data_IF_863607467567
#
_entry.id   IF_863607467567
#
_cell.length_a   1.000
_cell.length_b   1.000
_cell.length_c   1.000
_cell.angle_alpha   90.00
_cell.angle_beta   90.00
_cell.angle_gamma   90.00
#
_symmetry.space_group_name_H-M   'P 1'
#
loop_
_entity.id
_entity.type
_entity.pdbx_description
1 polymer ?
#
# COMPACT_ATOMS: atom_id res chain seq x y z
N UNK A 1 -29.42 -4.02 14.05
CA UNK A 1 -29.03 -2.86 12.41
C UNK A 1 -28.87 -1.87 12.39
N UNK A 2 -28.57 -1.44 11.79
CA UNK A 2 -28.16 0.23 11.54
C UNK A 2 -29.41 0.98 11.08
N UNK A 3 -29.88 2.40 11.51
CA UNK A 3 -31.00 2.94 11.52
C UNK A 3 -30.71 4.40 11.10
N UNK A 4 -31.23 4.93 10.63
CA UNK A 4 -31.59 6.61 10.76
C UNK A 4 -32.00 7.34 11.81
N UNK A 5 -30.88 8.28 11.39
CA UNK A 5 -31.36 8.78 12.87
C UNK A 5 -32.26 10.19 12.46
N UNK A 6 -33.21 10.45 13.61
CA UNK A 6 -34.04 11.02 12.96
C UNK A 6 -34.05 12.90 13.17
N UNK A 7 -33.47 13.04 14.18
CA UNK A 7 -32.82 14.02 14.35
C UNK A 7 -31.29 14.44 15.15
N UNK A 8 -30.45 14.34 13.97
CA UNK A 8 -28.84 14.17 14.18
C UNK A 8 -28.35 15.52 14.34
N UNK A 9 -27.69 15.54 15.36
CA UNK A 9 -26.59 17.15 15.16
C UNK A 9 -26.45 17.64 14.15
N UNK A 10 -26.48 19.47 13.77
CA UNK A 10 -26.76 20.78 13.31
C UNK A 10 -25.46 19.95 12.73
N UNK A 11 -24.60 19.55 12.75
CA UNK A 11 -22.82 19.01 12.26
C UNK A 11 -23.10 18.63 10.92
N UNK A 12 -23.76 17.49 11.22
CA UNK A 12 -24.64 16.62 9.96
C UNK A 12 -25.61 16.84 9.19
N UNK A 13 -26.14 17.96 9.36
CA UNK A 13 -27.00 18.35 8.79
C UNK A 13 -26.51 19.04 7.72
N UNK A 14 -26.23 20.29 8.15
CA UNK A 14 -25.66 21.40 8.14
C UNK A 14 -24.41 21.20 6.59
N UNK A 15 -23.66 20.11 6.60
CA UNK A 15 -23.02 19.37 5.07
C UNK A 15 -23.95 18.46 4.55
N UNK A 16 -23.67 18.21 2.87
CA UNK A 16 -24.00 17.36 2.09
C UNK A 16 -23.11 16.50 2.21
N UNK A 17 -23.36 15.26 2.42
CA UNK A 17 -22.58 14.11 2.46
C UNK A 17 -23.22 13.14 3.03
N UNK A 18 -22.28 11.95 2.93
CA UNK A 18 -23.04 10.66 3.42
C UNK A 18 -22.45 10.51 4.90
N UNK A 19 -23.07 10.32 6.02
CA UNK A 19 -22.78 10.68 7.17
C UNK A 19 -23.00 8.86 7.93
N UNK A 20 -21.88 8.22 8.80
CA UNK A 20 -22.69 7.28 9.60
C UNK A 20 -21.74 7.58 11.20
N UNK A 21 -22.93 7.24 11.83
CA UNK A 21 -22.64 7.52 12.88
C UNK A 21 -22.35 5.88 14.02
N UNK A 22 -21.64 5.70 14.71
CA UNK A 22 -20.69 4.53 14.73
C UNK A 22 -20.81 4.42 16.28
N UNK A 23 -22.49 4.31 17.14
CA UNK A 23 -22.25 4.71 18.73
C UNK A 23 -21.48 3.28 19.30
N UNK A 24 -20.61 3.42 20.25
CA UNK A 24 -19.71 2.67 20.50
C UNK A 24 -20.54 1.83 21.73
N UNK A 25 -20.55 0.33 21.90
CA UNK A 25 -21.59 -0.35 22.82
C UNK A 25 -20.72 -0.34 23.80
N UNK A 26 -21.23 -0.71 25.08
CA UNK A 26 -20.30 -0.88 26.32
C UNK A 26 -19.94 -1.82 26.34
N UNK A 27 -18.73 -1.59 26.08
CA UNK A 27 -17.18 -2.30 26.38
C UNK A 27 -16.15 -1.39 26.97
N UNK A 28 -15.57 -2.52 27.81
CA UNK A 28 -14.18 -1.76 28.49
C UNK A 28 -13.60 -0.69 27.83
N UNK A 29 -12.90 0.33 28.73
CA UNK A 29 -12.24 1.28 28.10
C UNK A 29 -10.93 0.74 27.60
N UNK A 30 -10.37 -0.14 27.62
CA UNK A 30 -9.72 -0.98 26.57
C UNK A 30 -9.66 -0.90 24.99
N UNK A 31 -11.26 -1.10 24.93
CA UNK A 31 -11.30 -1.41 23.18
C UNK A 31 -11.38 -0.22 22.66
N UNK A 32 -11.87 1.54 23.21
CA UNK A 32 -11.89 2.77 22.70
C UNK A 32 -10.07 3.10 22.64
N UNK A 33 -9.21 3.03 23.75
CA UNK A 33 -7.90 3.14 23.14
C UNK A 33 -7.42 2.51 22.40
N UNK A 34 -7.93 1.03 22.11
CA UNK A 34 -7.79 0.02 20.73
C UNK A 34 -8.36 0.53 19.07
N UNK A 35 -9.60 1.16 19.35
CA UNK A 35 -10.15 1.63 18.13
C UNK A 35 -9.45 3.26 17.72
N UNK A 36 -9.03 4.18 19.16
CA UNK A 36 -8.50 5.11 18.91
C UNK A 36 -6.95 4.67 17.94
N UNK A 37 -6.32 4.09 18.16
CA UNK A 37 -4.98 3.56 18.14
C UNK A 37 -4.96 2.91 16.70
N UNK A 38 -5.74 2.58 16.31
CA UNK A 38 -6.30 1.58 14.79
C UNK A 38 -6.63 2.95 14.06
N UNK A 39 -7.20 4.09 14.39
CA UNK A 39 -7.28 5.14 13.33
C UNK A 39 -5.90 6.05 13.41
N UNK A 40 -5.03 6.28 14.97
CA UNK A 40 -3.69 6.85 14.71
C UNK A 40 -2.68 6.34 13.87
N UNK A 41 -3.13 4.53 13.43
CA UNK A 41 -2.09 3.86 12.83
C UNK A 41 -2.49 3.92 11.25
N UNK A 42 -3.50 5.03 11.27
CA UNK A 42 -3.54 5.28 9.21
C UNK A 42 -2.29 5.81 9.14
N UNK A 43 -1.48 5.74 8.04
CA UNK A 43 -0.68 5.88 7.34
C UNK A 43 -1.20 6.90 5.87
N UNK A 44 -0.78 8.15 5.64
CA UNK A 44 -0.61 8.92 4.50
C UNK A 44 -0.79 7.76 2.85
N UNK A 45 0.49 6.84 3.07
CA UNK A 45 0.24 5.68 2.12
C UNK A 45 -1.24 5.14 1.65
N UNK A 46 -2.10 4.83 2.86
CA UNK A 46 -3.28 4.87 2.73
C UNK A 46 -4.26 4.94 1.64
N UNK A 47 -3.83 6.04 0.88
CA UNK A 47 -4.58 6.98 -0.17
C UNK A 47 -4.06 6.26 -1.48
N UNK A 48 -2.72 5.96 -1.86
CA UNK A 48 -2.07 5.94 -2.68
C UNK A 48 -2.93 4.51 -4.15
N UNK A 49 -3.70 3.53 -3.43
CA UNK A 49 -4.64 2.59 -4.37
C UNK A 49 -5.56 2.89 -4.43
N UNK A 50 -6.53 4.42 -3.56
CA UNK A 50 -7.99 4.55 -3.88
C UNK A 50 -8.00 5.14 -5.03
N UNK A 51 -9.08 4.87 -5.93
CA UNK A 51 -9.46 5.61 -6.98
C UNK A 51 -9.82 7.09 -6.69
N UNK A 52 -10.85 6.98 -6.49
CA UNK A 52 -11.98 8.27 -5.78
C UNK A 52 -11.43 9.29 -4.89
N UNK A 53 -10.73 8.38 -3.53
CA UNK A 53 -10.11 9.42 -2.01
C UNK A 53 -9.46 9.98 -2.31
N UNK A 54 -8.86 10.94 -2.34
CA UNK A 54 -8.33 12.37 -2.51
C UNK A 54 -7.61 12.45 -1.52
N UNK A 55 -8.19 12.64 -0.05
CA UNK A 55 -8.27 13.39 1.12
C UNK A 55 -8.98 12.72 2.04
N UNK A 56 -7.89 12.31 3.12
CA UNK A 56 -8.80 11.83 4.40
C UNK A 56 -8.63 12.89 5.97
N UNK A 57 -9.62 13.05 6.23
CA UNK A 57 -9.44 13.77 7.80
C UNK A 57 -9.81 12.87 8.90
N UNK A 58 -8.88 12.71 9.84
CA UNK A 58 -9.23 12.23 11.25
C UNK A 58 -8.79 13.72 12.45
N UNK A 59 -10.24 12.89 13.16
CA UNK A 59 -10.38 14.49 14.08
C UNK A 59 -10.49 13.59 15.38
N UNK A 60 -9.16 13.60 16.48
CA UNK A 60 -9.39 13.08 17.69
C UNK A 60 -10.15 14.39 18.48
N UNK A 61 -11.78 14.26 18.79
CA UNK A 61 -12.17 15.46 19.90
C UNK A 61 -11.79 15.30 21.20
N UNK A 62 -11.62 14.61 21.83
CA UNK A 62 -11.13 14.17 23.27
C UNK A 62 -9.52 14.48 23.24
N UNK A 63 -8.80 14.36 22.51
CA UNK A 63 -7.38 14.88 22.64
C UNK A 63 -7.16 16.03 21.80
N UNK A 64 -7.90 16.35 21.27
CA UNK A 64 -7.93 17.66 20.27
C UNK A 64 -7.25 18.12 18.92
N UNK A 65 -7.01 16.12 18.17
CA UNK A 65 -5.97 16.43 17.40
C UNK A 65 -6.62 16.26 16.14
N UNK A 66 -5.91 16.48 15.34
CA UNK A 66 -6.32 16.03 13.69
C UNK A 66 -5.35 15.55 12.88
N UNK A 67 -4.95 14.86 11.86
CA UNK A 67 -4.46 14.60 10.69
C UNK A 67 -5.26 14.69 9.46
N UNK A 68 -4.77 15.65 8.78
CA UNK A 68 -5.01 15.71 7.31
C UNK A 68 -4.04 14.74 6.40
N UNK A 69 -4.45 13.81 5.75
CA UNK A 69 -3.74 13.63 4.19
C UNK A 69 -4.30 13.81 2.73
N UNK A 70 -3.52 14.22 2.18
CA UNK A 70 -4.18 14.62 0.38
C UNK A 70 -2.90 13.86 -0.35
N UNK A 71 -3.75 13.23 -1.33
CA UNK A 71 -2.94 12.78 -2.25
C UNK A 71 -2.98 13.70 -3.57
N UNK A 72 -1.78 13.73 -4.24
CA UNK A 72 -1.92 14.65 -5.41
C UNK A 72 -1.12 13.56 -6.85
N UNK A 73 -1.70 13.30 -7.90
CA UNK A 73 -0.82 13.17 -8.65
C UNK A 73 0.31 13.57 -9.52
N UNK A 74 1.25 13.70 -9.57
CA UNK A 74 2.19 14.96 -10.16
C UNK A 74 2.24 14.47 -11.73
N UNK A 75 2.51 13.16 -11.99
CA UNK A 75 2.65 12.51 -13.55
C UNK A 75 1.20 11.49 -13.57
N UNK A 76 1.84 10.39 -14.24
CA UNK A 76 0.56 9.21 -14.63
C UNK A 76 1.38 8.11 -13.70
N UNK A 77 2.74 8.05 -13.15
CA UNK A 77 2.93 7.07 -12.50
C UNK A 77 4.11 8.11 -10.88
N UNK A 78 3.65 9.23 -10.90
CA UNK A 78 4.30 9.69 -9.39
C UNK A 78 2.84 10.82 -8.69
N UNK A 79 3.07 10.23 -7.63
CA UNK A 79 2.35 10.69 -6.28
C UNK A 79 2.59 11.44 -5.37
N UNK A 80 2.41 12.32 -4.99
CA UNK A 80 2.41 13.18 -3.45
C UNK A 80 1.54 12.56 -2.80
N UNK A 81 1.92 12.31 -1.68
CA UNK A 81 1.27 12.65 -0.27
C UNK A 81 1.91 13.77 0.27
N UNK A 82 0.45 14.58 1.16
CA UNK A 82 0.74 15.63 2.13
C UNK A 82 0.31 15.36 3.50
N UNK A 83 0.93 15.71 4.41
CA UNK A 83 0.24 15.86 5.92
C UNK A 83 -0.05 17.62 6.37
N UNK A 84 -0.97 17.76 6.78
CA UNK A 84 -1.16 18.84 7.89
C UNK A 84 0.20 19.79 8.48
N UNK A 85 1.37 18.82 8.78
CA UNK A 85 2.59 18.91 9.50
C UNK A 85 3.43 19.60 8.40
N UNK A 86 3.11 19.67 6.73
CA UNK A 86 3.84 20.27 5.79
C UNK A 86 4.68 19.38 5.24
N UNK A 87 5.09 17.91 5.77
CA UNK A 87 5.45 17.42 5.37
C UNK A 87 4.80 16.61 4.04
N UNK A 88 6.04 16.42 2.45
CA UNK A 88 5.62 15.69 1.30
C UNK A 88 6.35 14.39 1.40
N UNK A 89 5.81 13.46 1.06
CA UNK A 89 6.18 12.07 0.76
C UNK A 89 6.09 11.97 -1.11
N UNK A 90 6.78 11.67 -1.99
CA UNK A 90 6.89 11.39 -2.87
C UNK A 90 6.82 9.97 -3.19
N UNK A 91 6.61 9.51 -4.06
CA UNK A 91 5.68 8.10 -4.85
C UNK A 91 6.03 7.87 -5.90
N UNK A 92 6.50 6.92 -6.70
CA UNK A 92 6.37 6.57 -7.88
C UNK A 92 5.00 4.98 -7.80
N UNK A 93 3.84 5.20 -8.31
CA UNK A 93 3.18 4.00 -8.35
C UNK A 93 2.79 3.68 -9.73
N UNK A 94 3.18 2.18 -9.85
CA UNK A 94 2.93 1.61 -10.81
C UNK A 94 2.01 0.47 -10.77
N UNK A 95 1.29 0.18 -12.32
CA UNK A 95 0.80 -0.75 -12.22
C UNK A 95 0.16 -1.41 -13.37
N UNK A 96 0.36 -2.41 -13.44
CA UNK A 96 -0.20 -3.81 -14.93
C UNK A 96 -1.58 -4.37 -14.48
N UNK A 97 -2.38 -4.32 -15.76
CA UNK A 97 -3.40 -5.50 -15.53
C UNK A 97 -2.80 -6.33 -15.89
N UNK A 98 -3.46 -7.41 -15.63
CA UNK A 98 -3.69 -8.81 -15.77
C UNK A 98 -4.86 -9.30 -15.87
N UNK A 99 -4.55 -10.24 -17.37
CA UNK A 99 -5.63 -11.57 -17.26
C UNK A 99 -6.46 -12.32 -16.40
N UNK A 100 -7.56 -12.25 -16.23
CA UNK A 100 -7.88 -13.39 -15.03
C UNK A 100 -7.75 -15.28 -15.76
N UNK A 101 -6.96 -16.01 -14.77
CA UNK A 101 -7.51 -17.48 -15.38
C UNK A 101 -8.52 -17.86 -15.33
N UNK A 102 -8.83 -18.39 -16.41
CA UNK A 102 -10.75 -19.02 -17.11
C UNK A 102 -11.21 -19.46 -15.50
N UNK A 103 -10.27 -20.42 -14.57
CA UNK A 103 -11.33 -20.97 -13.19
C UNK A 103 -11.82 -19.73 -12.44
N UNK A 104 -11.41 -18.90 -12.47
CA UNK A 104 -11.37 -17.54 -11.99
C UNK A 104 -12.31 -16.52 -12.16
N UNK A 105 -12.19 -16.45 -13.29
CA UNK A 105 -13.19 -15.30 -14.28
C UNK A 105 -14.32 -15.05 -14.08
N UNK A 106 -15.32 -16.01 -13.90
CA UNK A 106 -16.45 -15.92 -13.62
C UNK A 106 -16.84 -15.10 -11.71
N UNK A 107 -15.91 -15.41 -11.32
CA UNK A 107 -15.96 -14.78 -9.63
C UNK A 107 -15.11 -13.09 -9.83
N UNK A 108 -14.33 -13.15 -10.57
CA UNK A 108 -12.86 -12.06 -10.05
C UNK A 108 -13.27 -10.94 -11.74
N UNK A 109 -13.70 -11.52 -12.81
CA UNK A 109 -13.96 -11.01 -13.95
C UNK A 109 -12.75 -10.90 -14.91
N UNK A 110 -13.02 -10.51 -15.87
CA UNK A 110 -12.09 -10.78 -16.87
C UNK A 110 -10.67 -10.21 -16.78
N UNK A 111 -10.15 -9.47 -16.33
CA UNK A 111 -8.92 -9.33 -15.59
C UNK A 111 -8.82 -8.61 -14.49
N UNK A 112 -7.53 -8.22 -13.40
CA UNK A 112 -7.43 -7.93 -12.39
C UNK A 112 -5.78 -6.94 -12.78
N UNK A 113 -5.99 -5.81 -11.46
CA UNK A 113 -4.66 -4.90 -11.11
C UNK A 113 -3.74 -5.35 -10.24
N UNK A 114 -2.25 -5.66 -10.56
CA UNK A 114 -1.43 -5.09 -9.72
C UNK A 114 -0.81 -4.17 -9.43
N UNK A 115 -0.14 -3.78 -8.60
CA UNK A 115 0.10 -2.53 -8.30
C UNK A 115 1.55 -2.52 -7.47
N UNK A 116 2.43 -2.03 -7.49
CA UNK A 116 3.51 -1.40 -6.45
C UNK A 116 3.36 -0.13 -6.14
N UNK A 117 3.56 0.28 -5.36
CA UNK A 117 4.54 1.81 -5.06
C UNK A 117 5.81 1.85 -4.17
N UNK A 118 6.84 2.90 -4.92
CA UNK A 118 8.31 3.01 -4.03
C UNK A 118 8.27 4.16 -3.73
N UNK A 119 8.52 4.29 -2.62
CA UNK A 119 8.83 5.40 -1.58
C UNK A 119 10.26 6.54 -2.30
N UNK A 120 10.25 7.47 -3.03
CA UNK A 120 10.77 8.21 -3.87
C UNK A 120 12.25 9.25 -2.67
N UNK A 121 11.56 9.45 -1.36
CA UNK A 121 12.60 10.29 -0.80
C UNK A 121 13.30 9.23 0.26
N UNK A 122 14.03 9.21 0.66
CA UNK A 122 15.13 8.88 1.48
C UNK A 122 16.16 9.88 2.29
N UNK A 123 15.95 9.41 3.76
CA UNK A 123 16.21 10.57 4.91
C UNK A 123 17.88 9.96 5.44
N UNK A 124 18.10 8.78 4.61
CA UNK A 124 19.24 8.07 5.27
C UNK A 124 18.87 7.24 6.54
N UNK A 125 17.60 7.11 7.11
CA UNK A 125 17.27 6.02 8.06
C UNK A 125 17.49 4.92 7.49
N UNK A 126 16.73 4.02 8.70
CA UNK A 126 16.60 2.02 8.02
C UNK A 126 15.07 2.45 7.18
N UNK A 127 14.99 2.21 5.53
CA UNK A 127 13.63 2.06 5.00
C UNK A 127 12.31 0.97 6.01
N UNK A 128 11.65 1.60 6.36
CA UNK A 128 10.57 1.16 7.08
C UNK A 128 10.06 0.11 6.09
N UNK A 129 9.95 -1.07 6.86
CA UNK A 129 8.81 -2.16 5.93
C UNK A 129 7.45 -1.51 5.77
N UNK A 130 6.73 -1.69 4.89
CA UNK A 130 5.78 -1.49 4.15
C UNK A 130 4.59 -2.55 4.44
N UNK A 131 3.37 -1.99 4.90
CA UNK A 131 2.65 -3.20 4.29
C UNK A 131 2.11 -3.84 2.93
N UNK A 132 1.55 -4.75 2.92
CA UNK A 132 1.04 -4.98 1.49
C UNK A 132 -0.62 -5.00 2.03
N UNK A 133 -1.43 -4.45 0.58
CA UNK A 133 -2.27 -3.51 0.20
C UNK A 133 -3.36 -4.55 -0.39
N UNK A 134 -4.95 -4.44 0.23
CA UNK A 134 -5.91 -5.13 -0.53
C UNK A 134 -7.09 -3.71 -0.56
N UNK A 135 -6.66 -2.53 -1.21
CA UNK A 135 -6.96 -1.39 -1.01
C UNK A 135 -7.03 -0.38 -0.02
N UNK A 136 -6.91 -1.13 1.44
CA UNK A 136 -6.52 -0.60 2.46
C UNK A 136 -5.10 -1.90 2.49
N UNK A 137 -3.99 -1.08 3.95
CA UNK A 137 -2.96 -1.96 4.60
C UNK A 137 -3.58 -3.29 5.27
N UNK A 138 -3.13 -4.52 5.40
CA UNK A 138 -3.14 -5.79 5.74
C UNK A 138 -2.05 -5.61 6.46
N UNK A 139 -1.17 -6.15 6.90
CA UNK A 139 0.09 -6.24 6.93
C UNK A 139 1.49 -6.68 6.65
N UNK A 140 2.29 -5.91 7.22
CA UNK A 140 3.91 -6.11 6.66
C UNK A 140 4.42 -7.83 6.61
N UNK A 141 4.94 -8.04 4.98
CA UNK A 141 5.74 -9.16 5.25
C UNK A 141 7.28 -8.79 4.98
N UNK A 142 8.14 -8.04 5.24
CA UNK A 142 9.08 -7.63 4.95
C UNK A 142 9.52 -6.62 3.32
N UNK A 143 8.70 -6.32 3.22
CA UNK A 143 8.50 -5.60 1.77
C UNK A 143 9.24 -4.10 2.35
N UNK A 144 10.05 -3.47 1.52
CA UNK A 144 10.13 -1.81 1.91
C UNK A 144 9.27 -0.41 0.66
N UNK A 145 8.88 -1.35 -0.76
CA UNK A 145 7.89 -1.03 -0.92
C UNK A 145 6.15 -1.68 -0.93
N UNK A 146 5.30 -0.79 -1.34
CA UNK A 146 3.41 -0.90 -0.95
C UNK A 146 3.28 -2.36 -2.45
N UNK A 147 3.16 -3.79 -1.89
CA UNK A 147 2.32 -4.16 -2.65
C UNK A 147 1.13 -4.20 -2.86
N UNK A 148 0.12 -4.02 -4.05
CA UNK A 148 -1.34 -3.94 -4.51
C UNK A 148 -2.01 -4.59 -5.13
N UNK A 149 -2.78 -5.80 -4.48
CA UNK A 149 -3.50 -6.55 -5.46
C UNK A 149 -4.84 -6.54 -4.84
N UNK A 150 -5.50 -7.24 -5.57
CA UNK A 150 -6.84 -7.98 -4.90
C UNK A 150 -6.66 -9.03 -4.04
N UNK A 151 -6.49 -9.43 -3.30
CA UNK A 151 -5.65 -10.77 -2.77
C UNK A 151 -7.24 -10.93 -1.70
N UNK A 152 -6.93 -12.35 -1.74
CA UNK A 152 -8.40 -12.97 -0.66
C UNK A 152 -7.54 -12.91 0.52
N UNK A 153 -8.73 -12.52 1.42
CA UNK A 153 -8.35 -12.16 2.87
C UNK A 153 -9.26 -12.88 3.77
N UNK A 154 -8.99 -13.60 5.20
CA UNK A 154 -9.83 -13.80 6.06
C UNK A 154 -10.98 -13.07 6.55
N UNK A 155 -12.00 -13.12 7.29
CA UNK A 155 -12.93 -12.10 7.63
C UNK A 155 -12.32 -11.32 8.54
N UNK A 156 -11.05 -11.67 9.33
CA UNK A 156 -10.34 -10.41 10.19
C UNK A 156 -9.75 -9.41 9.28
N UNK A 157 -9.27 -9.71 8.36
CA UNK A 157 -8.32 -9.40 7.32
C UNK A 157 -6.91 -8.97 7.76
N UNK A 158 -6.47 -9.84 8.70
CA UNK A 158 -5.44 -9.83 9.79
C UNK A 158 -3.97 -10.34 8.82
N UNK A 159 -4.66 -11.43 7.74
CA UNK A 159 -3.09 -11.57 6.54
C UNK A 159 -3.78 -12.26 5.46
N UNK A 160 -2.75 -11.97 4.00
CA UNK A 160 -3.06 -12.78 2.95
C UNK A 160 -3.26 -14.18 2.98
N UNK A 161 -4.04 -15.03 2.30
CA UNK A 161 -4.14 -16.40 2.00
C UNK A 161 -3.56 -16.58 1.50
N UNK A 162 -3.11 -17.86 1.69
CA UNK A 162 -2.16 -18.94 0.50
C UNK A 162 -3.10 -20.07 -0.27
N UNK A 163 -3.39 -19.15 -1.06
CA UNK A 163 -4.65 -20.03 -1.99
C UNK A 163 -4.53 -19.63 -3.86
N UNK A 164 -4.74 -20.06 -4.34
CA UNK A 164 -4.62 -20.48 -5.75
C UNK A 164 -4.67 -19.30 -6.40
N UNK A 165 -5.17 -18.19 -5.95
CA UNK A 165 -5.56 -16.83 -6.62
C UNK A 165 -4.80 -16.27 -6.30
N UNK A 166 -4.32 -16.06 -5.26
CA UNK A 166 -3.44 -15.34 -4.61
C UNK A 166 -1.96 -15.46 -4.76
N UNK A 167 -1.39 -16.90 -5.43
CA UNK A 167 -0.39 -17.20 -5.74
C UNK A 167 -0.80 -17.34 -7.22
N UNK A 168 -1.63 -16.59 -8.13
CA UNK A 168 -1.75 -16.39 -9.24
C UNK A 168 -1.34 -14.84 -9.22
N UNK A 169 -1.78 -13.98 -8.42
CA UNK A 169 -1.23 -12.45 -7.69
C UNK A 169 0.45 -12.38 -7.99
N UNK A 170 0.95 -13.31 -6.74
CA UNK A 170 1.88 -13.13 -6.64
C UNK A 170 3.10 -13.35 -7.75
N UNK A 171 2.26 -14.71 -8.54
CA UNK A 171 3.56 -14.10 -10.09
C UNK A 171 3.75 -13.01 -10.64
N UNK A 172 3.16 -12.63 -10.64
CA UNK A 172 2.61 -10.99 -11.58
C UNK A 172 4.10 -9.95 -10.71
N UNK A 173 4.32 -10.04 -10.07
CA UNK A 173 4.64 -9.03 -9.22
C UNK A 173 6.28 -9.19 -9.40
N UNK A 174 7.21 -10.22 -9.50
CA UNK A 174 8.59 -10.57 -9.72
C UNK A 174 9.14 -9.26 -11.24
N UNK A 175 8.67 -9.73 -12.12
CA UNK A 175 9.44 -9.11 -13.21
C UNK A 175 8.57 -7.62 -13.02
N UNK A 176 7.36 -7.23 -12.70
CA UNK A 176 6.98 -5.69 -12.75
C UNK A 176 8.01 -4.90 -11.56
N UNK A 177 8.22 -6.01 -10.64
CA UNK A 177 9.16 -5.06 -9.59
C UNK A 177 10.43 -4.88 -10.03
N UNK A 178 11.48 -5.53 -11.00
CA UNK A 178 12.71 -5.65 -11.74
C UNK A 178 12.46 -4.64 -12.33
N UNK A 179 11.59 -4.50 -13.75
CA UNK A 179 11.38 -3.17 -14.67
C UNK A 179 11.26 -2.13 -13.90
N UNK A 180 10.57 -2.00 -12.97
CA UNK A 180 10.43 -0.47 -12.25
C UNK A 180 11.78 -0.34 -11.38
N UNK A 181 12.00 -1.20 -10.29
CA UNK A 181 14.04 -0.75 -10.17
C UNK A 181 14.53 -0.70 -10.87
N UNK A 182 14.82 -1.15 -12.04
CA UNK A 182 15.90 -1.12 -13.34
C UNK A 182 15.54 0.39 -13.92
N UNK A 183 14.27 0.62 -13.77
CA UNK A 183 14.03 2.25 -14.78
C UNK A 183 13.77 2.94 -13.55
N UNK A 184 14.02 2.72 -12.23
CA UNK A 184 14.15 3.89 -11.04
C UNK A 184 15.85 4.54 -10.81
N UNK A 185 16.37 3.30 -11.01
CA UNK A 185 17.81 3.28 -10.00
C UNK A 185 18.40 4.34 -10.39
N UNK A 186 18.79 4.56 -12.15
CA UNK A 186 19.53 5.58 -12.29
C UNK A 186 19.36 7.02 -11.79
N UNK A 187 17.94 7.34 -11.43
CA UNK A 187 17.22 8.64 -10.92
C UNK A 187 17.00 8.20 -9.02
N UNK A 188 16.84 7.73 -8.67
CA UNK A 188 16.63 6.85 -7.23
C UNK A 188 18.02 5.94 -6.62
N UNK A 189 18.98 5.99 -6.39
CA UNK A 189 19.79 4.72 -6.41
C UNK A 189 19.69 3.86 -4.78
N UNK A 190 18.93 4.77 -4.03
CA UNK A 190 18.79 4.25 -2.78
C UNK A 190 17.45 2.83 -2.77
N UNK A 191 16.90 2.81 -3.57
CA UNK A 191 15.87 1.98 -3.61
C UNK A 191 16.23 0.67 -4.09
N UNK A 192 17.95 0.67 -4.59
CA UNK A 192 18.36 -1.02 -4.15
C UNK A 192 18.53 -1.39 -3.06
N UNK A 193 18.31 -0.74 -2.10
CA UNK A 193 17.96 -1.20 -0.59
C UNK A 193 16.74 -2.03 -0.54
N UNK A 194 15.36 -1.74 -1.27
CA UNK A 194 14.19 -2.33 -1.56
C UNK A 194 14.30 -3.97 -2.14
N UNK A 195 15.25 -4.39 -2.22
CA UNK A 195 15.45 -5.92 -2.91
C UNK A 195 14.71 -6.96 -1.73
N UNK A 196 13.71 -7.66 -2.70
CA UNK A 196 12.75 -8.54 -1.06
C UNK A 196 14.07 -9.96 -0.61
N UNK A 197 15.10 -9.63 0.06
CA UNK A 197 16.00 -10.75 0.56
C UNK A 197 15.30 -11.57 1.58
N UNK A 198 14.69 -10.84 2.79
CA UNK A 198 13.88 -11.40 4.27
C UNK A 198 12.67 -11.12 4.06
N UNK A 199 11.63 -12.03 3.10
CA UNK A 199 10.23 -12.29 3.08
C UNK A 199 9.81 -13.15 3.50
N UNK A 200 8.48 -13.02 4.30
CA UNK A 200 7.86 -13.74 5.18
C UNK A 200 6.93 -14.34 4.50
N UNK A 201 6.59 -15.90 4.31
CA UNK A 201 5.33 -16.18 3.58
C UNK A 201 3.79 -15.68 3.93
N UNK A 202 2.99 -15.77 2.62
CA UNK A 202 3.04 -15.80 1.45
C UNK A 202 3.64 -15.73 0.52
N UNK A 203 4.89 -14.80 0.91
CA UNK A 203 5.56 -13.76 -0.30
C UNK A 203 7.24 -14.35 -0.40
N UNK A 204 7.79 -15.25 0.32
CA UNK A 204 8.78 -15.06 0.37
C UNK A 204 9.50 -15.99 -1.00
N UNK A 205 8.20 -17.38 -2.50
CA UNK A 205 8.86 -17.24 -3.21
C UNK A 205 8.90 -16.05 -4.04
N UNK A 206 7.85 -15.46 -3.92
CA UNK A 206 8.29 -13.88 -5.10
C UNK A 206 9.38 -13.07 -4.43
N UNK A 207 9.65 -13.17 -3.28
CA UNK A 207 11.25 -12.36 -3.55
C UNK A 207 12.38 -12.87 -3.74
N UNK A 208 12.11 -14.78 -3.64
CA UNK A 208 13.62 -15.41 -4.51
C UNK A 208 13.37 -15.36 -5.93
N UNK A 209 12.63 -15.17 -6.71
CA UNK A 209 11.97 -14.90 -7.70
C UNK A 209 12.65 -13.99 -8.51
N UNK A 210 12.68 -12.54 -7.48
CA UNK A 210 12.96 -10.91 -7.73
C UNK A 210 14.25 -11.01 -7.97
N UNK A 211 14.97 -11.54 -6.59
CA UNK A 211 16.71 -11.81 -6.64
C UNK A 211 17.14 -12.87 -8.14
N UNK A 212 16.56 -13.88 -7.89
CA UNK A 212 16.39 -14.55 -9.56
C UNK A 212 16.87 -13.67 -10.44
N UNK A 213 15.59 -13.12 -10.92
CA UNK A 213 15.72 -12.13 -12.03
C UNK A 213 16.77 -11.07 -12.06
N UNK A 214 16.78 -10.46 -10.45
CA UNK A 214 18.21 -9.46 -11.08
C UNK A 214 19.47 -10.00 -10.84
N UNK A 215 20.06 -11.06 -10.48
CA UNK A 215 20.92 -11.97 -10.61
C UNK A 215 21.42 -11.66 -12.25
N UNK A 216 20.88 -11.99 -13.17
CA UNK A 216 20.99 -11.82 -14.33
C UNK A 216 21.12 -10.75 -15.22
N UNK A 217 21.07 -9.28 -14.55
CA UNK A 217 20.87 -8.18 -15.11
C UNK A 217 22.33 -7.13 -14.74
N UNK A 218 22.71 -6.48 -16.02
CA UNK A 218 23.63 -5.62 -15.63
C UNK A 218 23.56 -4.33 -14.64
N UNK A 219 23.14 -4.52 -13.68
CA UNK A 219 23.42 -3.71 -11.99
C UNK A 219 24.07 -2.73 -11.50
N UNK A 220 25.05 -3.69 -11.71
CA UNK A 220 26.58 -3.14 -10.89
C UNK A 220 27.44 -1.99 -11.76
N UNK A 221 27.43 -0.71 -11.47
CA UNK A 221 28.26 0.13 -12.06
C UNK A 221 29.89 -0.05 -11.57
N UNK A 222 30.71 -0.96 -12.72
CA UNK A 222 32.06 -0.65 -12.31
C UNK A 222 32.73 0.65 -12.28
N UNK A 223 34.20 0.56 -11.80
CA UNK A 223 35.05 2.01 -12.14
C UNK A 223 34.88 2.13 -13.72
N UNK A 224 34.82 1.66 -14.79
CA UNK A 224 35.06 1.82 -16.31
C UNK A 224 33.95 2.65 -16.49
N UNK A 225 32.74 2.71 -15.79
CA UNK A 225 31.75 3.13 -15.99
C UNK A 225 30.27 2.17 -17.05
N UNK A 226 30.89 0.92 -17.19
CA UNK A 226 29.92 -0.13 -17.63
C UNK A 226 29.14 -0.75 -16.31
N UNK A 227 27.99 -1.24 -16.90
CA UNK A 227 27.22 -2.15 -15.83
C UNK A 227 27.60 -3.18 -16.33
N UNK A 228 27.45 -4.07 -14.91
CA UNK A 228 27.65 -5.65 -15.03
C UNK A 228 26.87 -6.38 -14.18
N UNK A 229 26.54 -7.74 -14.30
CA UNK A 229 25.44 -8.61 -13.50
C UNK A 229 26.42 -9.23 -12.15
N UNK A 230 25.66 -8.87 -10.80
CA UNK A 230 26.08 -9.29 -9.49
C UNK A 230 26.65 -10.86 -10.22
N UNK A 231 27.68 -11.12 -9.01
CA UNK A 231 28.34 -12.14 -9.36
C UNK A 231 28.00 -13.25 -8.23
#
# INVERSE_FOLDING_TARGET
MPYWIPSPDPEFTNQLGTWFHLPKRDSPSSSVVAAGAMLDSLEPSTLLFLNQLMSLTITNRVLHTQVVYRKTWTSSDRVDLHTNMGDVQPWHVHGASVDVPAPFASIKGASTRVQMAFPLSFDGSSLPNQPVFAYLPVQSYGFKCILQANFDLPSSREAILDNEWNQFLLRQFPRLFVDQLVRLLPEFPHLIRMIPVDIAPPFHLMGHAVVRLLQDLPLIQVASGAYVAPQ
#
